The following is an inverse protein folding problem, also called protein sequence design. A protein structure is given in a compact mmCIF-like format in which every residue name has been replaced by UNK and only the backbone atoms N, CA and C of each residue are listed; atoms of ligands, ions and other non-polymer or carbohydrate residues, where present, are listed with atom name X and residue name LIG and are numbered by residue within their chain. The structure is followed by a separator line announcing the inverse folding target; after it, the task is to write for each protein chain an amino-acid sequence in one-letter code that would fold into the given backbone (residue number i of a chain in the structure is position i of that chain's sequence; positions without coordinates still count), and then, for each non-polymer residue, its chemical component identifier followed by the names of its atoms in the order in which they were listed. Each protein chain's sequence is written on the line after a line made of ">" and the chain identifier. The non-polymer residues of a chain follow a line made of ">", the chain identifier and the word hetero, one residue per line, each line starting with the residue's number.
data_IF_725432177269
#
_entry.id   IF_725432177269
#
_cell.length_a   1.000
_cell.length_b   1.000
_cell.length_c   1.000
_cell.angle_alpha   90.00
_cell.angle_beta   90.00
_cell.angle_gamma   90.00
#
_symmetry.space_group_name_H-M   'P 1'
#
loop_
_entity.id
_entity.type
_entity.pdbx_description
1 polymer ?
#
# COMPACT_ATOMS: atom_id res chain seq x y z
N UNK A 1 -1.92 -3.72 4.53
CA UNK A 1 -2.96 -4.40 4.08
C UNK A 1 -2.83 -5.04 2.91
N UNK A 2 -2.60 -6.56 2.40
CA UNK A 2 -2.48 -7.08 1.16
C UNK A 2 -3.09 -6.95 0.05
N UNK A 3 -2.64 -7.77 -1.31
CA UNK A 3 -3.25 -7.32 -2.14
C UNK A 3 -4.24 -9.14 -2.41
N UNK A 4 -5.46 -9.16 -3.32
CA UNK A 4 -5.77 -10.38 -3.59
C UNK A 4 -5.47 -10.98 -4.60
N UNK A 5 -5.48 -12.72 -4.40
CA UNK A 5 -4.93 -12.90 -5.41
C UNK A 5 -5.73 -12.84 -6.95
N UNK A 6 -5.10 -13.12 -7.97
CA UNK A 6 -5.92 -12.45 -9.77
C UNK A 6 -6.56 -13.22 -10.00
N UNK A 7 -6.60 -14.41 -9.28
CA UNK A 7 -7.73 -15.03 -9.72
C UNK A 7 -8.59 -15.74 -8.16
N UNK A 8 -8.34 -14.86 -7.24
CA UNK A 8 -9.12 -15.24 -6.02
C UNK A 8 -9.07 -16.23 -5.32
N UNK A 9 -10.16 -16.77 -4.90
CA UNK A 9 -10.24 -17.99 -4.71
C UNK A 9 -10.57 -19.43 -5.26
N UNK A 10 -10.86 -18.92 -6.52
CA UNK A 10 -11.45 -19.90 -7.13
C UNK A 10 -10.71 -21.39 -7.64
N UNK A 11 -9.59 -21.59 -7.50
CA UNK A 11 -8.76 -22.53 -7.35
C UNK A 11 -8.95 -23.53 -6.30
N UNK A 12 -9.20 -23.01 -4.86
CA UNK A 12 -9.83 -23.97 -4.27
C UNK A 12 -11.10 -24.70 -4.04
N UNK A 13 -11.98 -24.14 -5.06
CA UNK A 13 -13.44 -23.98 -5.41
C UNK A 13 -14.25 -23.58 -4.59
N UNK A 14 -14.13 -21.91 -4.31
CA UNK A 14 -14.55 -21.41 -3.48
C UNK A 14 -15.03 -20.01 -4.33
N UNK A 15 -16.34 -19.53 -4.63
CA UNK A 15 -16.64 -18.48 -5.47
C UNK A 15 -16.05 -16.79 -5.32
N UNK A 16 -15.31 -16.95 -4.16
CA UNK A 16 -14.55 -15.80 -4.20
C UNK A 16 -13.82 -15.19 -5.56
N UNK A 17 -13.99 -14.30 -6.32
CA UNK A 17 -13.13 -13.86 -7.68
C UNK A 17 -12.08 -12.88 -6.79
N UNK A 18 -11.33 -12.06 -7.77
CA UNK A 18 -10.45 -11.01 -7.27
C UNK A 18 -10.86 -9.89 -6.08
N UNK A 19 -12.21 -9.27 -6.97
CA UNK A 19 -12.96 -8.15 -6.00
C UNK A 19 -13.42 -8.74 -4.97
N UNK A 20 -14.21 -9.53 -5.05
CA UNK A 20 -14.69 -10.53 -3.88
C UNK A 20 -13.44 -10.77 -2.54
N UNK A 21 -12.12 -11.35 -3.04
CA UNK A 21 -11.36 -11.29 -1.95
C UNK A 21 -10.60 -10.15 -1.61
N UNK A 22 -10.37 -9.16 -2.50
CA UNK A 22 -9.90 -8.22 -1.95
C UNK A 22 -10.60 -6.65 -1.38
N UNK A 23 -12.31 -7.13 -1.30
CA UNK A 23 -13.23 -6.49 -0.55
C UNK A 23 -13.25 -6.97 1.29
N UNK A 24 -13.36 -8.30 0.92
CA UNK A 24 -12.52 -9.44 2.33
C UNK A 24 -11.70 -8.67 2.83
N UNK A 25 -10.46 -8.68 1.92
CA UNK A 25 -9.37 -8.20 2.93
C UNK A 25 -8.93 -6.60 3.61
N UNK A 26 -10.38 -5.45 2.39
CA UNK A 26 -10.15 -4.39 2.68
C UNK A 26 -11.08 -4.17 4.24
N UNK A 27 -12.26 -4.79 4.09
CA UNK A 27 -12.97 -5.19 5.32
C UNK A 27 -12.60 -5.63 6.02
N UNK A 28 -11.97 -6.49 6.70
CA UNK A 28 -11.43 -7.52 7.81
C UNK A 28 -10.40 -6.43 8.52
N UNK A 29 -9.60 -6.05 7.21
CA UNK A 29 -8.43 -5.18 7.70
C UNK A 29 -8.27 -4.06 8.60
N UNK A 30 -9.56 -3.29 8.19
CA UNK A 30 -10.04 -2.07 8.93
C UNK A 30 -10.78 -2.43 9.65
N UNK A 31 -11.55 -3.40 10.37
CA UNK A 31 -12.07 -4.02 11.18
C UNK A 31 -11.34 -4.16 12.77
N UNK A 32 -10.06 -4.53 12.14
CA UNK A 32 -9.33 -5.29 13.01
C UNK A 32 -8.50 -4.22 13.75
N UNK A 33 -8.02 -3.15 12.54
CA UNK A 33 -7.16 -1.78 12.55
C UNK A 33 -8.19 -0.91 14.19
N UNK A 34 -9.21 -0.99 13.86
CA UNK A 34 -10.12 -0.36 14.44
C UNK A 34 -10.09 -1.19 16.06
N UNK A 35 -10.44 -2.38 16.33
CA UNK A 35 -10.80 -3.15 17.32
C UNK A 35 -9.19 -3.21 18.11
N UNK A 36 -7.81 -3.37 17.51
CA UNK A 36 -6.67 -3.70 17.64
C UNK A 36 -5.80 -2.08 18.37
N UNK A 37 -6.38 -1.40 17.48
CA UNK A 37 -5.27 0.22 17.20
C UNK A 37 -4.19 0.07 16.10
N UNK A 38 -4.05 -0.99 15.57
CA UNK A 38 -2.93 -0.75 14.62
C UNK A 38 -3.05 -0.13 13.07
N UNK A 39 -2.06 0.95 12.27
CA UNK A 39 -1.70 1.53 11.57
C UNK A 39 -2.41 0.33 10.12
N UNK A 40 -2.74 0.92 9.14
CA UNK A 40 -2.52 0.25 8.09
C UNK A 40 -1.71 0.94 6.76
N UNK A 41 -0.79 -0.13 6.34
CA UNK A 41 -0.25 0.31 4.74
C UNK A 41 -1.26 0.04 3.70
N UNK A 42 -2.04 0.51 2.85
CA UNK A 42 -3.03 0.10 2.12
C UNK A 42 -2.34 -0.73 0.77
N UNK A 43 -1.64 -1.55 1.10
CA UNK A 43 -1.31 -1.76 -0.50
C UNK A 43 -2.39 -2.46 -1.22
N UNK A 44 -3.18 -3.17 -0.88
CA UNK A 44 -3.94 -4.10 -1.69
C UNK A 44 -5.24 -3.14 -2.06
N UNK A 45 -5.35 -1.83 -1.89
CA UNK A 45 -6.22 -0.75 -2.01
C UNK A 45 -5.75 0.20 -3.24
N UNK A 46 -4.59 0.22 -3.36
CA UNK A 46 -3.81 1.00 -4.27
C UNK A 46 -3.67 0.14 -5.57
N UNK A 47 -3.54 -1.38 -5.03
CA UNK A 47 -3.58 -2.30 -5.92
C UNK A 47 -4.40 -2.50 -6.96
N UNK A 48 -6.00 -2.41 -6.25
CA UNK A 48 -7.07 -2.46 -6.77
C UNK A 48 -7.03 -1.04 -7.80
N UNK A 49 -7.09 -0.06 -7.03
CA UNK A 49 -6.94 0.90 -8.01
C UNK A 49 -6.31 0.97 -9.50
N UNK A 50 -4.97 0.35 -9.29
CA UNK A 50 -4.33 0.28 -10.43
C UNK A 50 -4.84 -0.99 -11.26
N UNK A 51 -5.72 -1.74 -10.67
CA UNK A 51 -6.16 -2.78 -12.25
C UNK A 51 -7.69 -2.20 -12.73
N UNK A 52 -7.98 -2.06 -11.71
CA UNK A 52 -9.48 -1.27 -12.22
C UNK A 52 -8.88 -0.04 -13.17
N UNK A 53 -8.04 0.58 -13.10
CA UNK A 53 -7.35 1.28 -14.11
C UNK A 53 -6.94 1.19 -15.55
N UNK A 54 -6.07 -0.14 -15.42
CA UNK A 54 -5.88 -0.92 -16.50
C UNK A 54 -6.65 -2.14 -17.16
N UNK A 55 -7.78 -1.98 -16.96
CA UNK A 55 -8.97 -3.15 -17.23
C UNK A 55 -8.22 -4.63 -17.88
N UNK A 56 -8.08 -4.96 -16.22
CA UNK A 56 -8.06 -6.14 -15.99
C UNK A 56 -7.18 -7.06 -16.94
N UNK A 57 -5.78 -6.24 -17.08
CA UNK A 57 -4.54 -7.10 -17.70
C UNK A 57 -3.80 -7.60 -17.22
N UNK A 58 -4.33 -9.24 -17.43
CA UNK A 58 -3.24 -10.66 -16.56
C UNK A 58 -1.86 -10.52 -16.37
N UNK A 59 -1.98 -10.61 -15.18
CA UNK A 59 -0.11 -10.60 -14.17
C UNK A 59 0.40 -9.02 -14.57
N UNK A 60 -0.50 -8.22 -14.60
CA UNK A 60 0.01 -7.02 -14.90
C UNK A 60 0.62 -6.48 -13.26
N UNK A 61 0.08 -6.60 -12.13
CA UNK A 61 0.96 -6.38 -11.06
C UNK A 61 1.57 -7.58 -10.71
N UNK A 62 0.87 -8.99 -10.75
CA UNK A 62 1.03 -10.04 -10.34
C UNK A 62 2.13 -10.85 -11.31
N UNK A 63 2.98 -11.80 -10.49
CA UNK A 63 3.64 -12.92 -11.28
C UNK A 63 2.62 -13.84 -12.23
N UNK A 64 2.83 -14.97 -12.89
CA UNK A 64 2.37 -15.80 -13.41
C UNK A 64 1.72 -16.41 -12.42
N UNK A 65 2.17 -16.16 -11.51
CA UNK A 65 2.22 -17.47 -10.24
C UNK A 65 0.66 -17.31 -9.30
N UNK A 66 0.08 -15.86 -9.94
CA UNK A 66 -1.46 -15.38 -9.95
C UNK A 66 -0.95 -14.52 -8.09
N UNK A 67 -0.03 -14.76 -7.49
CA UNK A 67 0.09 -13.89 -6.19
C UNK A 67 1.17 -13.22 -6.12
N UNK A 68 2.32 -13.55 -6.31
CA UNK A 68 3.54 -12.71 -5.94
C UNK A 68 3.23 -11.48 -7.07
N UNK A 69 4.12 -10.49 -6.37
CA UNK A 69 4.09 -9.11 -6.92
C UNK A 69 5.41 -9.24 -8.17
N UNK A 70 4.49 -8.85 -9.26
CA UNK A 70 5.71 -8.53 -10.63
C UNK A 70 6.43 -7.39 -9.83
N UNK A 71 7.31 -7.15 -10.76
CA UNK A 71 8.26 -5.67 -10.80
C UNK A 71 7.07 -4.49 -10.26
N UNK A 72 6.16 -4.42 -11.47
CA UNK A 72 5.45 -3.24 -11.39
C UNK A 72 4.10 -3.23 -9.57
N UNK A 73 3.96 -4.27 -9.41
CA UNK A 73 3.42 -4.80 -7.79
C UNK A 73 4.31 -4.17 -6.70
N UNK A 74 5.94 -4.74 -6.99
CA UNK A 74 7.19 -4.52 -6.36
C UNK A 74 6.99 -3.12 -5.85
N UNK A 75 7.05 -2.32 -7.27
CA UNK A 75 7.21 -0.55 -7.20
C UNK A 75 6.29 -0.11 -6.28
N UNK A 76 4.75 -0.78 -7.03
CA UNK A 76 3.55 -0.31 -6.30
C UNK A 76 3.57 0.03 -4.74
N UNK A 77 3.80 -0.96 -3.94
CA UNK A 77 3.83 -1.49 -3.16
C UNK A 77 5.14 -1.17 -2.18
N UNK A 78 6.00 -0.75 -2.73
CA UNK A 78 7.38 0.27 -2.14
C UNK A 78 6.72 1.96 -2.00
N UNK A 79 6.15 2.35 -2.94
CA UNK A 79 5.30 3.57 -2.55
C UNK A 79 4.27 3.46 -1.82
N UNK A 80 3.47 2.76 -1.60
CA UNK A 80 2.45 2.66 -0.90
C UNK A 80 2.89 2.87 0.75
N UNK A 81 4.65 2.40 0.99
CA UNK A 81 4.85 1.93 2.32
C UNK A 81 5.64 3.18 2.37
N UNK A 82 6.39 3.50 1.80
CA UNK A 82 7.31 4.75 1.49
C UNK A 82 6.07 5.61 2.20
N UNK A 83 4.96 6.33 1.49
CA UNK A 83 3.81 6.97 1.82
C UNK A 83 3.07 7.15 3.12
N UNK A 84 3.14 5.62 3.46
CA UNK A 84 2.55 5.41 5.42
C UNK A 84 3.61 5.60 5.77
N UNK A 85 4.92 5.35 5.93
CA UNK A 85 5.97 5.51 7.35
C UNK A 85 6.51 7.08 7.04
N UNK A 86 7.04 7.67 6.04
CA UNK A 86 6.41 8.60 6.11
C UNK A 86 5.90 9.94 5.91
N UNK A 87 4.53 9.16 6.00
CA UNK A 87 3.29 10.26 5.53
C UNK A 87 3.70 11.63 4.53
N UNK A 88 4.69 11.28 3.79
CA UNK A 88 4.49 12.34 2.53
C UNK A 88 4.52 11.47 1.32
N UNK A 89 4.45 12.45 0.31
CA UNK A 89 4.40 12.11 -1.28
C UNK A 89 5.43 11.89 -1.77
N UNK A 90 5.27 10.39 -2.61
CA UNK A 90 6.39 10.06 -3.41
C UNK A 90 6.47 10.45 -4.23
N UNK A 91 5.18 11.15 -5.06
CA UNK A 91 5.26 11.90 -6.31
C UNK A 91 6.41 12.87 -6.47
N UNK A 92 7.65 12.39 -7.88
CA UNK A 92 8.84 12.83 -8.22
C UNK A 92 10.06 12.59 -7.78
N UNK A 93 10.06 11.61 -7.11
CA UNK A 93 10.81 10.31 -6.60
C UNK A 93 11.74 10.10 -7.86
N UNK A 94 12.82 10.08 -7.77
CA UNK A 94 13.93 10.11 -9.33
C UNK A 94 14.09 8.67 -9.37
N UNK A 95 13.53 7.57 -8.61
CA UNK A 95 13.91 6.25 -8.85
C UNK A 95 13.39 5.54 -9.46
N UNK A 96 13.28 4.82 -10.38
CA UNK A 96 11.41 4.58 -10.99
C UNK A 96 12.19 2.55 -11.29
N UNK A 97 13.02 1.96 -10.68
CA UNK A 97 13.63 0.74 -11.00
C UNK A 97 13.71 0.43 -12.68
N UNK A 98 13.60 -0.73 -12.63
CA UNK A 98 13.55 -1.06 -14.28
C UNK A 98 12.04 -0.21 -14.78
N UNK A 99 10.97 0.17 -14.66
CA UNK A 99 10.18 0.77 -15.15
C UNK A 99 10.15 1.37 -16.22
N UNK A 100 9.08 1.74 -17.40
CA UNK A 100 9.10 3.22 -17.73
C UNK A 100 8.49 4.06 -16.70
N UNK A 101 8.81 5.14 -17.18
CA UNK A 101 8.58 6.42 -16.07
C UNK A 101 7.60 6.72 -15.91
N UNK A 102 6.30 6.48 -16.95
CA UNK A 102 5.17 6.95 -16.92
C UNK A 102 4.28 6.01 -16.29
N UNK A 103 4.55 4.93 -15.87
CA UNK A 103 4.06 3.55 -15.16
C UNK A 103 4.81 3.68 -13.65
N UNK A 104 5.69 4.38 -13.51
CA UNK A 104 6.29 4.81 -12.24
C UNK A 104 5.65 5.90 -11.64
N UNK A 105 5.35 7.18 -12.40
CA UNK A 105 4.78 7.93 -12.02
C UNK A 105 3.31 7.94 -11.64
N UNK A 106 2.69 7.19 -12.40
CA UNK A 106 1.39 6.57 -12.16
C UNK A 106 0.90 5.86 -10.84
N UNK A 107 2.00 5.24 -10.33
CA UNK A 107 2.00 4.18 -9.36
C UNK A 107 2.49 5.24 -7.91
N UNK A 108 3.47 6.33 -8.35
CA UNK A 108 3.92 7.18 -7.10
C UNK A 108 2.36 7.91 -6.66
N UNK A 109 1.62 8.30 -7.81
CA UNK A 109 0.13 9.21 -7.54
C UNK A 109 -0.75 8.91 -6.99
N UNK A 110 -1.13 7.19 -7.26
CA UNK A 110 -2.01 6.29 -6.98
C UNK A 110 -1.77 6.38 -5.56
N UNK A 111 -0.14 5.49 -5.16
CA UNK A 111 0.06 5.69 -3.55
C UNK A 111 0.22 6.87 -2.65
N UNK A 112 0.27 7.72 -3.18
CA UNK A 112 0.64 8.92 -2.33
C UNK A 112 -0.98 9.24 -1.88
N UNK A 113 -2.07 9.04 -2.79
CA UNK A 113 -3.40 10.02 -2.85
C UNK A 113 -4.05 8.99 -1.89
N UNK A 114 -3.79 7.26 -2.21
CA UNK A 114 -4.67 6.39 -1.29
C UNK A 114 -4.03 6.91 0.37
N UNK A 115 -2.72 6.78 0.64
CA UNK A 115 -2.51 6.92 1.57
C UNK A 115 -2.32 8.13 2.09
N UNK A 116 -2.49 9.07 1.42
CA UNK A 116 -2.85 10.91 2.57
C UNK A 116 -3.76 11.55 2.45
N UNK A 117 -4.74 11.28 1.31
CA UNK A 117 -5.99 11.12 1.59
C UNK A 117 -6.79 10.75 2.08
N UNK A 118 -6.65 9.90 3.17
CA UNK A 118 -7.42 9.02 4.19
C UNK A 118 -6.62 8.53 5.41
N UNK A 119 -5.33 9.16 5.74
CA UNK A 119 -4.69 8.93 7.23
C UNK A 119 -5.12 8.12 8.38
N UNK A 120 -6.69 8.95 8.48
CA UNK A 120 -7.74 8.41 9.91
C UNK A 120 -8.37 7.56 9.27
N UNK A 121 -8.77 6.94 8.07
CA UNK A 121 -9.30 5.59 7.91
C UNK A 121 -7.68 4.86 8.06
N UNK A 122 -7.05 4.92 7.63
CA UNK A 122 -5.57 3.48 7.88
C UNK A 122 -5.28 3.91 9.22
N UNK A 123 -5.88 4.56 10.19
CA UNK A 123 -5.53 4.86 11.70
C UNK A 123 -3.97 5.41 11.56
N UNK A 124 -3.06 6.17 10.73
CA UNK A 124 -2.11 6.57 10.98
C UNK A 124 -2.12 7.91 12.25
N UNK A 125 -1.28 7.49 12.93
CA UNK A 125 -1.28 8.63 14.01
C UNK A 125 -0.12 9.61 13.52
N UNK A 126 -0.42 11.30 13.57
CA UNK A 126 0.69 12.02 13.38
C UNK A 126 1.97 11.60 13.73
N UNK A 127 3.12 11.90 13.09
CA UNK A 127 4.11 11.49 12.86
C UNK A 127 5.08 12.60 14.79
N UNK A 128 4.39 13.65 14.50
CA UNK A 128 4.73 14.74 15.98
C UNK A 128 4.54 13.77 17.45
N UNK A 129 3.28 13.07 17.37
CA UNK A 129 2.82 11.76 18.56
C UNK A 129 4.18 10.79 18.75
N UNK A 130 5.03 10.97 17.37
CA UNK A 130 6.04 9.76 18.04
C UNK A 130 7.96 10.36 18.12
N UNK A 131 7.82 11.75 17.78
CA UNK A 131 8.54 12.77 17.99
C UNK A 131 9.10 12.76 19.67
N UNK A 132 10.03 11.65 20.43
CA UNK A 132 10.77 11.83 21.42
C UNK A 132 10.91 13.37 21.69
N UNK A 133 10.79 13.84 22.99
CA UNK A 133 10.80 15.09 23.44
C UNK A 133 12.69 14.58 23.45
N UNK A 134 12.94 15.88 22.64
CA UNK A 134 14.01 16.20 22.34
C UNK A 134 14.61 16.72 23.73
N UNK A 135 15.52 15.90 24.67
CA UNK A 135 15.52 16.67 26.00
C UNK A 135 17.39 16.52 25.83
N UNK A 136 18.02 17.73 25.78
CA UNK A 136 19.31 18.28 25.69
C UNK A 136 19.49 17.61 26.82
N UNK A 137 19.51 17.07 27.66
CA UNK A 137 20.28 16.32 29.34
C UNK A 137 21.64 15.64 29.21
N UNK A 138 21.95 15.40 27.15
CA UNK A 138 23.57 14.92 27.16
C UNK A 138 24.79 16.37 27.07
N UNK A 139 24.24 17.34 27.37
CA UNK A 139 25.40 18.18 27.06
C UNK A 139 26.31 18.70 28.45
N UNK A 140 25.64 17.95 29.35
CA UNK A 140 26.35 19.44 30.72
C UNK A 140 27.17 18.09 31.36
N UNK A 141 27.69 17.29 30.87
CA UNK A 141 28.91 16.44 31.29
C UNK A 141 30.30 16.27 30.43
N UNK A 142 30.90 17.14 30.36
CA UNK A 142 32.15 17.70 30.12
C UNK A 142 32.42 19.13 30.69
#
# INVERSE_FOLDING_TARGET
>A
MPWAFEDGMLWKGWDDDYEDMQIKIYNNTLKYSKEVGFGIAPVGWAWNTVLKEKNDTLHYLHLSDWNHPSLRGSYLMACVIFSTIFQESCCGISFYSELPKENAKCFQIIASDIVLNSTTLWNLAPLSNYALPYTDDFFSIL
#
